data_IF_548148564371
#
_entry.id   IF_548148564371
#
_cell.length_a   1.000
_cell.length_b   1.000
_cell.length_c   1.000
_cell.angle_alpha   90.00
_cell.angle_beta   90.00
_cell.angle_gamma   90.00
#
_symmetry.space_group_name_H-M   'P 1'
#
loop_
_entity.id
_entity.type
_entity.pdbx_description
1 polymer ?
#
# COMPACT_ATOMS: atom_id res chain seq x y z
N UNK A 1 -14.42 -3.17 -14.58
CA UNK A 1 -13.23 -3.13 -14.44
C UNK A 1 -12.88 -3.38 -13.12
N UNK A 2 -12.35 -4.37 -12.73
CA UNK A 2 -11.83 -4.90 -11.34
C UNK A 2 -10.54 -3.94 -10.89
N UNK A 3 -10.82 -2.53 -10.54
CA UNK A 3 -9.84 -1.97 -10.53
C UNK A 3 -9.39 -2.33 -8.94
N UNK A 4 -8.24 -2.03 -8.38
CA UNK A 4 -7.42 -2.19 -6.87
C UNK A 4 -7.59 -1.38 -6.42
N UNK A 5 -8.59 -1.09 -5.37
CA UNK A 5 -9.24 -0.37 -4.10
C UNK A 5 -8.19 -0.35 -3.30
N UNK A 6 -7.59 -1.06 -2.47
CA UNK A 6 -7.03 -1.10 -1.40
C UNK A 6 -5.86 -2.09 -1.89
N UNK A 7 -4.39 -1.78 -1.11
CA UNK A 7 -3.60 -2.71 -1.41
C UNK A 7 -2.60 -2.25 0.04
N UNK A 8 -2.21 -3.25 0.91
CA UNK A 8 -1.13 -3.00 2.07
C UNK A 8 0.01 -4.16 1.71
N UNK A 9 1.11 -3.08 1.93
CA UNK A 9 2.18 -3.78 1.78
C UNK A 9 3.17 -3.75 2.85
N UNK A 10 3.98 -4.27 2.94
CA UNK A 10 5.05 -4.78 3.68
C UNK A 10 6.02 -4.62 3.05
N UNK A 11 7.20 -3.59 3.25
CA UNK A 11 8.10 -2.53 2.91
C UNK A 11 9.36 -2.62 3.51
N UNK A 12 10.06 -3.36 3.67
CA UNK A 12 11.94 -3.11 3.83
C UNK A 12 12.24 -1.87 3.68
N UNK A 13 12.69 -0.67 4.29
CA UNK A 13 13.33 0.45 4.48
C UNK A 13 14.35 0.50 4.89
N UNK A 14 15.69 0.82 4.44
CA UNK A 14 17.09 1.67 5.08
C UNK A 14 16.60 2.47 5.74
N UNK A 15 17.10 3.01 6.82
CA UNK A 15 17.07 4.01 7.84
C UNK A 15 16.34 5.15 7.10
N UNK A 16 16.69 5.50 5.82
CA UNK A 16 15.98 6.84 5.23
C UNK A 16 16.00 6.33 4.12
N UNK A 17 14.70 6.70 3.15
CA UNK A 17 13.98 8.31 3.68
C UNK A 17 12.71 7.83 4.70
N UNK A 18 12.41 9.53 5.21
CA UNK A 18 11.27 9.37 6.12
C UNK A 18 9.87 9.05 5.41
N UNK A 19 9.41 7.95 6.57
CA UNK A 19 8.20 7.47 6.06
C UNK A 19 6.81 8.33 5.78
N UNK A 20 6.55 9.63 5.82
CA UNK A 20 6.56 10.96 6.16
C UNK A 20 6.44 11.29 3.93
N UNK A 21 7.98 10.91 3.36
CA UNK A 21 7.91 11.66 2.16
C UNK A 21 7.51 10.55 1.25
N UNK A 22 7.78 9.11 1.99
CA UNK A 22 7.07 8.16 1.05
C UNK A 22 5.52 8.30 1.28
N UNK A 23 4.87 8.46 2.54
CA UNK A 23 3.41 8.62 2.19
C UNK A 23 2.99 9.65 1.38
N UNK A 24 3.80 11.11 1.28
CA UNK A 24 3.23 12.20 0.22
C UNK A 24 3.42 11.40 -1.25
N UNK A 25 4.46 10.90 -1.47
CA UNK A 25 5.07 10.71 -2.56
C UNK A 25 4.18 9.40 -3.52
N UNK A 26 3.23 8.42 -2.60
CA UNK A 26 2.45 7.95 -2.79
C UNK A 26 0.93 8.42 -3.01
N UNK A 27 1.02 9.38 -2.03
CA UNK A 27 -0.14 9.66 -2.00
C UNK A 27 -0.82 10.68 -3.47
N UNK A 28 0.52 11.34 -3.78
CA UNK A 28 0.34 11.57 -5.33
C UNK A 28 0.21 11.06 -6.80
N UNK A 29 -0.31 9.77 -6.32
CA UNK A 29 -0.07 8.70 -7.51
C UNK A 29 -1.66 8.88 -8.02
N UNK A 30 -1.68 8.78 -8.93
CA UNK A 30 -3.24 8.56 -9.62
C UNK A 30 -4.22 7.98 -9.53
N UNK A 31 -5.14 7.69 -8.69
CA UNK A 31 -6.03 6.80 -8.26
C UNK A 31 -5.85 6.45 -7.14
N UNK A 32 -5.11 7.14 -6.05
CA UNK A 32 -5.00 6.79 -4.92
C UNK A 32 -5.69 7.87 -3.62
N UNK A 33 -7.11 7.90 -3.12
CA UNK A 33 -7.56 8.79 -2.14
C UNK A 33 -6.50 8.91 -0.52
N UNK A 34 -6.24 8.22 -0.41
CA UNK A 34 -5.37 8.20 0.87
C UNK A 34 -4.30 6.94 0.74
N UNK A 35 -3.11 7.70 1.92
CA UNK A 35 -2.16 6.97 1.97
C UNK A 35 -2.28 6.74 3.77
N UNK A 36 -1.40 5.61 4.20
CA UNK A 36 -1.05 5.61 5.69
C UNK A 36 0.21 4.46 5.51
N UNK A 37 0.92 5.26 6.89
CA UNK A 37 2.06 4.96 7.14
C UNK A 37 2.66 4.51 7.89
N UNK A 38 2.78 3.10 8.37
CA UNK A 38 3.30 2.86 9.84
C UNK A 38 4.77 3.16 10.15
N UNK A 39 5.17 2.83 11.31
CA UNK A 39 6.82 2.67 11.25
C UNK A 39 7.08 1.18 11.43
N UNK A 40 6.36 -0.01 11.46
CA UNK A 40 6.45 -1.08 11.41
C UNK A 40 6.42 -1.48 9.45
N UNK A 41 7.12 -0.46 8.52
CA UNK A 41 7.34 -0.74 7.47
C UNK A 41 6.17 -1.19 6.81
N UNK A 42 4.53 -1.16 6.90
CA UNK A 42 3.48 -1.25 6.62
C UNK A 42 3.01 -0.21 6.38
N UNK A 43 2.89 -0.34 4.80
CA UNK A 43 2.00 1.01 3.56
C UNK A 43 0.27 0.42 3.65
N UNK A 44 -0.22 1.25 4.01
CA UNK A 44 -1.69 1.38 2.98
C UNK A 44 -1.88 2.03 2.41
N UNK A 45 -2.18 1.84 1.08
CA UNK A 45 -2.55 2.59 -0.06
C UNK A 45 -4.51 2.51 -0.66
N UNK A 46 -5.38 3.37 -0.28
CA UNK A 46 -6.42 3.42 -0.36
C UNK A 46 -6.98 4.44 -1.72
N UNK A 47 -8.27 3.95 -2.63
CA UNK A 47 -8.34 4.42 -3.89
C UNK A 47 -9.44 3.73 -4.90
N UNK A 48 -9.48 4.15 -6.01
CA UNK A 48 -10.34 3.83 -7.24
C UNK A 48 -9.76 2.89 -7.75
N UNK A 49 -8.69 3.51 -8.38
CA UNK A 49 -8.00 2.90 -9.74
C UNK A 49 -6.24 2.95 -9.11
N UNK A 50 -6.07 2.30 -8.09
CA UNK A 50 -4.47 2.03 -7.70
C UNK A 50 -3.38 1.52 -8.97
N UNK A 51 -2.42 1.84 -9.28
CA UNK A 51 -0.90 1.26 -10.08
C UNK A 51 -0.18 0.07 -9.41
N UNK A 52 -0.53 -0.39 -9.26
CA UNK A 52 0.26 -1.36 -8.49
C UNK A 52 1.93 -1.31 -9.23
N UNK A 53 2.49 -1.07 -10.16
CA UNK A 53 3.55 -0.63 -11.00
C UNK A 53 3.80 0.62 -10.56
N UNK A 54 3.36 1.44 -10.48
CA UNK A 54 3.70 3.22 -10.17
C UNK A 54 4.15 2.98 -8.59
N UNK A 55 3.40 2.20 -7.99
CA UNK A 55 3.38 2.26 -6.44
C UNK A 55 4.79 1.85 -6.07
N UNK A 56 4.48 0.59 -6.79
CA UNK A 56 6.26 0.01 -6.47
C UNK A 56 7.26 0.17 -6.95
N UNK A 57 7.18 1.51 -8.16
CA UNK A 57 8.44 2.45 -9.17
C UNK A 57 8.63 3.23 -7.97
N UNK A 58 7.83 3.74 -7.21
CA UNK A 58 7.95 5.29 -6.21
C UNK A 58 8.74 4.58 -5.27
N UNK A 59 8.26 3.60 -4.43
CA UNK A 59 8.73 2.44 -3.68
C UNK A 59 10.37 2.33 -3.87
N UNK A 60 10.36 2.00 -5.01
CA UNK A 60 11.89 1.70 -5.28
C UNK A 60 13.05 3.05 -5.57
N UNK A 61 12.02 4.07 -6.02
CA UNK A 61 12.85 5.38 -6.05
C UNK A 61 13.21 6.23 -5.15
N UNK A 62 12.42 5.94 -3.69
CA UNK A 62 12.87 5.61 -2.54
C UNK A 62 13.58 5.26 -1.95
N UNK A 63 14.55 4.48 -2.33
CA UNK A 63 15.24 2.98 -1.89
C UNK A 63 14.65 2.05 -0.78
N UNK A 64 13.44 2.00 -0.94
CA UNK A 64 12.55 1.43 -0.46
C UNK A 64 12.34 0.31 -1.09
N UNK A 65 11.89 -1.35 -0.18
CA UNK A 65 11.53 -2.41 -1.54
C UNK A 65 10.51 -2.89 -0.49
N UNK A 66 9.74 -3.48 -1.48
CA UNK A 66 8.31 -3.97 -1.18
C UNK A 66 8.90 -5.38 -1.11
N UNK A 67 8.69 -5.96 0.58
CA UNK A 67 8.96 -7.28 0.91
C UNK A 67 8.06 -8.42 0.55
N UNK A 68 6.63 -7.97 0.92
CA UNK A 68 5.51 -8.60 0.52
C UNK A 68 4.52 -7.77 0.68
N UNK A 69 3.55 -8.70 -0.12
CA UNK A 69 1.96 -7.84 0.05
C UNK A 69 0.97 -8.56 0.64
N UNK A 70 0.53 -7.68 1.80
CA UNK A 70 -0.20 -8.28 3.05
C UNK A 70 -1.55 -8.70 2.85
N UNK A 71 -2.13 -7.39 2.18
CA UNK A 71 -3.10 -7.82 1.44
C UNK A 71 -4.38 -7.02 0.29
N UNK A 72 -4.53 -7.04 -0.33
CA UNK A 72 -4.94 -6.60 -1.54
C UNK A 72 -6.56 -6.93 -1.97
N UNK A 73 -7.72 -5.79 -1.94
CA UNK A 73 -8.95 -5.77 -2.29
C UNK A 73 -8.83 -5.28 -3.65
N UNK A 74 -9.30 -5.60 -4.34
CA UNK A 74 -10.35 -5.18 -5.61
C UNK A 74 -11.50 -5.53 -5.96
N UNK A 75 -12.06 -4.67 -6.84
CA UNK A 75 -13.07 -4.56 -7.36
C UNK A 75 -14.45 -3.84 -7.20
N UNK A 76 -15.18 -3.47 -6.91
CA UNK A 76 -16.36 -2.70 -6.71
C UNK A 76 -16.65 -1.98 -5.13
N UNK A 77 -16.24 -2.80 -4.39
CA UNK A 77 -16.06 -2.60 -3.03
C UNK A 77 -15.25 -3.28 -2.32
N UNK A 78 -14.36 -2.51 -1.58
CA UNK A 78 -13.17 -2.95 -0.35
C UNK A 78 -13.85 -4.00 0.20
N UNK A 79 -13.23 -5.22 0.17
CA UNK A 79 -13.92 -5.88 1.16
C UNK A 79 -13.00 -6.71 2.61
N UNK A 80 -13.18 -5.77 3.53
CA UNK A 80 -12.14 -5.83 4.91
C UNK A 80 -12.04 -7.57 5.13
N UNK A 81 -10.90 -8.27 5.37
CA UNK A 81 -11.16 -9.46 6.11
C UNK A 81 -11.63 -9.66 7.32
N UNK A 82 -12.72 -10.27 6.94
CA UNK A 82 -13.88 -10.54 8.33
C UNK A 82 -12.42 -11.57 9.04
N UNK A 83 -12.44 -10.83 10.40
CA UNK A 83 -11.56 -12.21 11.17
C UNK A 83 -12.17 -13.51 11.17
N UNK A 84 -11.39 -14.69 10.53
CA UNK A 84 -11.72 -15.91 10.04
C UNK A 84 -11.50 -16.36 11.91
N UNK A 85 -12.76 -17.37 12.10
CA UNK A 85 -12.04 -17.72 13.50
C UNK A 85 -11.16 -19.27 13.46
N UNK A 86 -10.05 -19.03 12.73
CA UNK A 86 -8.92 -19.93 12.56
C UNK A 86 -8.14 -19.11 13.87
N UNK A 87 -8.13 -18.61 14.66
CA UNK A 87 -7.74 -17.99 16.01
C UNK A 87 -8.12 -18.64 17.37
N UNK A 88 -8.70 -19.85 16.88
CA UNK A 88 -9.51 -20.43 18.28
C UNK A 88 -8.56 -21.52 18.57
#
# INVERSE_FOLDING_TARGET
MTDIKKIVLDVLKPHQPSIVELSRRLAALHGVVGVNCMIDDKITLEGTAIDYEKVEATVRALGAVIHSIDSVSAGKKIVDATKTPQDL
#
